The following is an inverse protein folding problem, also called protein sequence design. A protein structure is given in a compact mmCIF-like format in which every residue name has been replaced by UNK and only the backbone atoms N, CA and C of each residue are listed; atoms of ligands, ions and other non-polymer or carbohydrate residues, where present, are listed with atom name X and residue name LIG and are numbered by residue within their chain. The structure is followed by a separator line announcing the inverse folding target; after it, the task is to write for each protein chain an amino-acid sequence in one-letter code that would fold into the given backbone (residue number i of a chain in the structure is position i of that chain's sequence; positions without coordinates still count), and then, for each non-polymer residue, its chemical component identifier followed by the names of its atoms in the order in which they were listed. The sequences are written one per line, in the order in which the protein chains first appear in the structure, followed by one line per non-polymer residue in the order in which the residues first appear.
data_IF_502703881616
#
_entry.id   IF_502703881616
#
_cell.length_a   1.000
_cell.length_b   1.000
_cell.length_c   1.000
_cell.angle_alpha   90.00
_cell.angle_beta   90.00
_cell.angle_gamma   90.00
#
_symmetry.space_group_name_H-M   'P 1'
#
loop_
_entity.id
_entity.type
_entity.pdbx_description
1 polymer ?
#
# COMPACT_ATOMS: atom_id res chain seq x y z
N UNK A 1 -3.99 -14.64 52.21
CA UNK A 1 -3.30 -16.35 51.82
C UNK A 1 -4.47 -16.28 50.78
N UNK A 2 -4.26 -16.17 49.43
CA UNK A 2 -3.43 -15.62 48.75
C UNK A 2 -3.52 -14.15 47.95
N UNK A 3 -2.25 -13.89 48.07
CA UNK A 3 -1.84 -12.46 46.47
C UNK A 3 -1.80 -13.57 45.12
N UNK A 4 -1.85 -12.58 44.30
CA UNK A 4 -1.66 -12.83 42.99
C UNK A 4 -2.53 -12.17 41.78
N UNK A 5 -2.13 -10.97 42.14
CA UNK A 5 -0.92 -10.04 41.07
C UNK A 5 -0.42 -11.23 39.97
N UNK A 6 -0.83 -10.50 38.52
CA UNK A 6 -0.30 -10.56 37.50
C UNK A 6 -0.94 -9.33 36.12
N UNK A 7 0.16 -8.56 36.08
CA UNK A 7 0.77 -7.74 34.53
C UNK A 7 -0.51 -7.43 33.98
N UNK A 8 -1.00 -5.91 33.94
CA UNK A 8 -0.17 -4.68 33.13
C UNK A 8 0.77 -5.01 31.92
N UNK A 9 0.50 -5.59 30.96
CA UNK A 9 0.83 -5.37 29.80
C UNK A 9 0.21 -3.45 28.92
N UNK A 10 0.04 -2.69 29.87
CA UNK A 10 -0.23 -1.14 28.74
C UNK A 10 1.41 -1.65 27.33
N UNK A 11 1.43 -2.18 26.48
CA UNK A 11 2.54 -2.56 25.48
C UNK A 11 2.42 -0.85 24.51
N UNK A 12 2.47 0.40 26.00
CA UNK A 12 3.17 1.01 25.29
C UNK A 12 4.73 0.82 24.11
N UNK A 13 4.30 0.77 22.83
CA UNK A 13 5.41 0.32 21.85
C UNK A 13 5.49 2.13 21.52
N UNK A 14 6.65 2.70 21.78
CA UNK A 14 7.41 3.58 21.10
C UNK A 14 7.96 3.23 20.24
N UNK A 15 7.26 3.78 19.00
CA UNK A 15 8.10 3.45 17.90
C UNK A 15 8.33 4.64 17.44
N UNK A 16 9.41 5.26 17.72
CA UNK A 16 9.75 6.86 17.26
C UNK A 16 10.34 6.96 15.31
N UNK A 17 9.86 5.76 14.78
CA UNK A 17 10.00 5.32 13.41
C UNK A 17 8.28 5.92 12.81
N UNK A 18 7.90 6.79 12.87
CA UNK A 18 6.56 7.14 12.20
C UNK A 18 5.83 5.67 11.51
N UNK A 19 5.30 5.11 12.55
CA UNK A 19 4.10 3.72 11.86
C UNK A 19 3.11 4.24 11.17
N UNK A 20 3.70 3.60 9.60
CA UNK A 20 2.47 3.43 8.18
C UNK A 20 1.74 2.31 8.60
N UNK A 21 0.77 3.15 9.60
CA UNK A 21 -0.22 2.51 9.75
C UNK A 21 -1.39 2.67 8.46
N UNK A 22 -1.27 1.01 7.75
CA UNK A 22 -1.81 1.11 5.93
C UNK A 22 -3.27 0.56 6.58
N UNK A 23 -4.01 1.13 5.57
CA UNK A 23 -5.59 -0.03 5.70
C UNK A 23 -4.94 -1.27 5.01
N UNK A 24 -5.32 -2.37 5.28
CA UNK A 24 -5.47 -3.80 4.24
C UNK A 24 -5.63 -3.05 2.69
N UNK A 25 -6.44 -2.33 1.86
CA UNK A 25 -6.68 -1.41 0.98
C UNK A 25 -5.68 -0.95 0.14
N UNK A 26 -4.96 -0.01 1.70
CA UNK A 26 -3.53 0.97 0.78
C UNK A 26 -2.46 -0.19 0.75
N UNK A 27 -2.38 -1.07 1.52
CA UNK A 27 -1.40 -1.72 1.63
C UNK A 27 -1.00 -2.69 0.04
N UNK A 28 -2.66 -2.97 0.05
CA UNK A 28 -3.09 -3.92 -1.03
C UNK A 28 -2.39 -2.91 -2.40
N UNK A 29 -2.69 -1.64 -2.75
CA UNK A 29 -2.54 -0.70 -3.90
C UNK A 29 -1.14 -0.81 -3.97
N UNK A 30 -0.06 -0.48 -2.98
CA UNK A 30 1.06 -0.49 -2.84
C UNK A 30 1.83 -1.64 -3.42
N UNK A 31 1.56 -3.29 -2.67
CA UNK A 31 1.92 -3.87 -2.83
C UNK A 31 1.99 -4.02 -4.36
N UNK A 32 0.45 -4.04 -4.73
CA UNK A 32 1.06 -4.29 -6.76
C UNK A 32 0.91 -3.27 -7.05
N UNK A 33 1.25 -2.02 -6.58
CA UNK A 33 2.35 -0.97 -7.25
C UNK A 33 4.10 -1.67 -7.60
N UNK A 34 4.07 -2.07 -6.59
CA UNK A 34 5.59 -2.50 -6.39
C UNK A 34 5.98 -3.78 -7.32
N UNK A 35 5.12 -4.73 -7.49
CA UNK A 35 5.16 -5.70 -7.98
C UNK A 35 5.36 -5.60 -9.23
N UNK A 36 4.20 -4.34 -9.83
CA UNK A 36 4.01 -4.29 -11.32
C UNK A 36 4.84 -3.69 -11.91
N UNK A 37 5.63 -2.62 -11.22
CA UNK A 37 6.87 -1.89 -11.46
C UNK A 37 8.22 -2.81 -11.63
N UNK A 38 8.47 -3.64 -10.97
CA UNK A 38 9.50 -4.95 -11.67
C UNK A 38 8.28 -6.17 -12.40
N UNK A 39 7.28 -6.32 -12.36
CA UNK A 39 7.28 -7.68 -13.26
C UNK A 39 6.48 -7.27 -14.39
N UNK A 40 6.10 -6.13 -14.95
CA UNK A 40 5.46 -5.66 -15.86
C UNK A 40 5.81 -4.09 -16.01
N UNK A 41 6.97 -3.51 -16.28
CA UNK A 41 7.53 -2.15 -16.16
C UNK A 41 7.03 -1.29 -17.60
N UNK A 42 6.44 -2.76 -18.60
CA UNK A 42 5.95 -1.61 -19.79
C UNK A 42 4.56 -1.01 -19.55
N UNK A 43 3.58 -1.57 -18.37
CA UNK A 43 2.47 -0.73 -18.09
C UNK A 43 2.65 0.08 -17.09
N UNK A 44 3.57 0.01 -15.91
CA UNK A 44 3.69 0.60 -15.50
C UNK A 44 4.06 2.63 -15.84
N UNK A 45 3.81 3.36 -14.92
CA UNK A 45 2.61 3.36 -14.13
C UNK A 45 1.40 3.60 -14.16
N UNK A 46 0.77 2.67 -13.17
CA UNK A 46 -0.65 2.06 -13.39
C UNK A 46 -1.76 2.67 -13.42
N UNK A 47 -2.82 2.73 -14.39
CA UNK A 47 -4.11 3.05 -14.48
C UNK A 47 -5.06 2.98 -12.89
N UNK A 48 -5.62 3.41 -12.80
CA UNK A 48 -6.79 3.34 -11.59
C UNK A 48 -7.13 2.01 -11.91
N UNK A 49 -7.97 1.98 -13.03
CA UNK A 49 -8.47 0.40 -13.98
C UNK A 49 -7.39 -0.97 -13.43
N UNK A 50 -6.28 -0.63 -14.06
CA UNK A 50 -5.09 -1.72 -13.86
C UNK A 50 -4.58 -1.74 -12.29
N UNK A 51 -4.94 -0.86 -11.53
CA UNK A 51 -4.46 -1.17 -10.44
C UNK A 51 -5.65 -2.11 -9.46
N UNK A 52 -7.15 -1.91 -9.79
CA UNK A 52 -8.42 -2.42 -9.73
C UNK A 52 -8.34 -4.30 -9.54
N UNK A 53 -7.54 -3.99 -11.64
CA UNK A 53 -7.37 -5.29 -11.94
C UNK A 53 -5.94 -6.34 -11.02
N UNK A 54 -5.28 -5.61 -10.83
CA UNK A 54 -4.07 -6.09 -9.90
C UNK A 54 -4.49 -6.53 -8.22
N UNK A 55 -5.34 -5.98 -8.17
CA UNK A 55 -5.95 -5.61 -6.08
C UNK A 55 -6.37 -6.73 -6.63
N UNK A 56 -7.37 -7.46 -7.21
CA UNK A 56 -8.48 -8.36 -7.29
C UNK A 56 -8.08 -9.54 -8.12
N UNK A 57 -6.36 -10.02 -8.22
CA UNK A 57 -5.80 -11.10 -8.83
C UNK A 57 -6.00 -12.33 -8.02
N UNK A 58 -6.58 -13.29 -8.84
CA UNK A 58 -6.91 -14.96 -7.99
C UNK A 58 -5.23 -15.46 -7.50
N UNK A 59 -4.18 -14.89 -8.29
CA UNK A 59 -3.13 -15.86 -8.00
C UNK A 59 -2.46 -14.41 -7.64
N UNK A 60 -1.09 -14.85 -6.43
CA UNK A 60 -0.21 -13.88 -5.66
C UNK A 60 -0.55 -12.85 -5.10
N UNK A 61 -1.76 -12.86 -4.60
CA UNK A 61 -3.36 -12.48 -3.43
C UNK A 61 -3.34 -13.02 -2.32
N UNK A 62 -3.42 -12.54 -1.16
CA UNK A 62 -3.44 -13.08 0.04
C UNK A 62 -3.62 -12.14 1.20
N UNK A 63 -4.89 -12.06 1.60
CA UNK A 63 -6.58 -12.84 0.98
C UNK A 63 -6.56 -12.69 -0.78
N UNK A 64 -7.41 -13.11 -1.23
CA UNK A 64 -7.90 -13.08 -2.38
C UNK A 64 -9.01 -11.48 -1.99
N UNK A 65 -8.96 -10.39 -2.72
CA UNK A 65 -9.95 -9.40 -2.31
C UNK A 65 -10.98 -9.10 -3.58
N UNK A 66 -12.28 -8.85 -3.50
CA UNK A 66 -13.03 -8.09 -4.65
C UNK A 66 -12.64 -6.47 -4.10
N UNK A 67 -12.47 -5.47 -4.35
CA UNK A 67 -12.74 -4.43 -4.26
C UNK A 67 -12.70 -3.48 -5.40
N UNK A 68 -13.50 -2.15 -5.27
CA UNK A 68 -14.41 -1.60 -6.24
C UNK A 68 -13.38 -0.48 -6.48
N UNK A 69 -14.34 0.24 -7.58
CA UNK A 69 -13.44 1.49 -8.28
C UNK A 69 -13.44 2.55 -7.08
N UNK A 70 -14.87 2.85 -6.81
CA UNK A 70 -14.18 3.87 -5.56
C UNK A 70 -13.38 3.40 -4.49
N UNK A 71 -13.33 2.21 -4.24
CA UNK A 71 -12.51 1.77 -2.56
C UNK A 71 -10.98 2.22 -2.61
N UNK A 72 -10.83 1.93 -4.38
CA UNK A 72 -9.34 2.27 -4.71
C UNK A 72 -8.98 3.42 -5.10
N UNK A 73 -9.96 3.96 -5.52
CA UNK A 73 -10.04 5.62 -5.71
C UNK A 73 -9.90 6.13 -4.50
N UNK A 74 -10.27 6.19 -3.15
CA UNK A 74 -10.31 6.70 -1.81
C UNK A 74 -9.06 6.70 -1.23
N UNK A 75 -8.62 5.43 -1.65
CA UNK A 75 -7.15 5.04 -1.12
C UNK A 75 -6.19 5.91 -1.85
N UNK A 76 -6.12 6.13 -2.91
CA UNK A 76 -4.95 6.52 -3.93
C UNK A 76 -5.13 7.93 -3.54
N UNK A 77 -6.12 8.78 -3.16
CA UNK A 77 -6.22 10.00 -2.14
C UNK A 77 -5.45 10.42 -1.36
N UNK A 78 -5.36 8.95 -0.46
CA UNK A 78 -5.10 9.16 1.28
C UNK A 78 -3.32 8.76 0.82
N UNK A 79 -3.34 7.65 0.00
CA UNK A 79 -1.79 7.33 -0.12
C UNK A 79 -0.51 8.82 -0.84
N UNK A 80 -1.83 9.82 -1.94
CA UNK A 80 -1.24 10.92 -2.26
C UNK A 80 -0.78 11.80 -1.44
N UNK A 81 -1.70 12.03 -0.32
CA UNK A 81 -2.05 12.89 0.71
C UNK A 81 -0.46 12.89 1.68
N UNK A 82 -0.15 11.31 1.91
CA UNK A 82 0.85 10.77 2.79
C UNK A 82 2.25 10.72 1.62
N UNK A 83 2.16 11.07 0.28
CA UNK A 83 3.28 11.30 -0.23
C UNK A 83 3.64 9.58 -0.84
N UNK A 84 3.01 8.40 -0.42
CA UNK A 84 3.76 7.32 -1.25
C UNK A 84 2.70 6.68 -2.33
N UNK A 85 1.97 7.52 -2.91
CA UNK A 85 2.07 7.70 -4.77
C UNK A 85 2.22 8.88 -4.81
N UNK A 86 2.19 8.97 -6.30
CA UNK A 86 2.20 10.14 -7.40
C UNK A 86 1.42 9.74 -8.39
N UNK A 87 0.69 11.05 -8.53
CA UNK A 87 -0.19 11.05 -9.88
C UNK A 87 0.68 11.81 -11.10
N UNK A 88 0.16 10.73 -12.01
CA UNK A 88 0.94 11.36 -13.13
C UNK A 88 -0.11 11.58 -14.17
N UNK A 89 -0.12 12.98 -14.58
CA UNK A 89 -1.49 12.83 -15.21
C UNK A 89 -1.48 12.93 -16.74
N UNK A 90 -2.32 12.40 -17.82
CA UNK A 90 -2.28 12.20 -18.51
C UNK A 90 -3.28 12.35 -19.68
N UNK A 91 -2.93 12.66 -21.08
CA UNK A 91 -4.23 13.15 -21.77
C UNK A 91 -5.61 12.06 -21.56
N UNK A 92 -4.96 10.73 -21.56
CA UNK A 92 -6.34 10.08 -21.77
C UNK A 92 -7.09 9.63 -20.26
N UNK A 93 -6.13 9.26 -19.29
CA UNK A 93 -6.49 9.18 -17.98
C UNK A 93 -5.06 8.90 -16.91
N UNK A 94 -5.13 9.57 -16.11
CA UNK A 94 -4.39 9.53 -14.70
C UNK A 94 -3.81 8.45 -14.49
N UNK A 95 -2.38 8.18 -14.44
CA UNK A 95 -1.41 6.98 -13.49
C UNK A 95 -1.16 7.56 -12.55
N UNK A 96 -0.79 6.11 -11.82
CA UNK A 96 -0.33 5.99 -10.63
C UNK A 96 1.15 5.38 -10.38
N UNK A 97 2.22 5.99 -9.78
CA UNK A 97 3.47 5.67 -9.37
C UNK A 97 4.06 5.57 -7.94
N UNK A 98 4.22 4.57 -7.46
CA UNK A 98 4.73 4.36 -5.73
C UNK A 98 5.68 5.27 -5.47
N UNK A 99 5.96 5.84 -4.43
CA UNK A 99 7.23 6.47 -4.05
C UNK A 99 7.91 6.06 -2.53
N UNK A 100 7.45 4.52 -2.52
CA UNK A 100 8.04 3.70 -1.17
C UNK A 100 9.95 4.03 -1.47
N UNK A 101 10.21 3.50 -2.32
CA UNK A 101 11.62 3.58 -2.72
C UNK A 101 12.56 4.69 -2.66
N UNK A 102 11.95 6.19 -2.51
CA UNK A 102 12.25 7.20 -2.39
C UNK A 102 11.90 7.73 -0.76
N UNK A 103 10.80 7.29 -0.30
CA UNK A 103 10.09 7.01 1.24
C UNK A 103 10.97 6.68 1.89
N UNK A 104 11.78 5.20 1.71
CA UNK A 104 12.25 4.85 2.66
C UNK A 104 13.69 4.10 2.29
N UNK A 105 14.12 4.93 1.42
CA UNK A 105 15.58 4.34 1.35
C UNK A 105 15.79 3.08 0.50
N UNK A 106 14.69 2.02 0.05
CA UNK A 106 15.13 0.66 -0.50
C UNK A 106 15.86 0.57 -1.21
N UNK A 107 17.23 -0.31 -1.23
CA UNK A 107 17.83 -0.50 -2.08
C UNK A 107 17.30 -1.86 -2.62
N UNK A 108 17.18 -1.58 -4.28
CA UNK A 108 16.90 -2.31 -4.64
C UNK A 108 17.27 -4.20 -4.25
N UNK A 109 17.91 -4.47 -3.42
CA UNK A 109 18.43 -5.87 -2.67
C UNK A 109 17.75 -6.34 -1.72
N UNK A 110 16.61 -5.69 -1.10
CA UNK A 110 15.99 -6.69 0.13
C UNK A 110 14.91 -7.59 -0.45
#
# INVERSE_FOLDING_TARGET
MTDDNNASESHDTDNSLGELQLTTTEARILGCLVEKESTTPEQYPLTQNAILTACNQKTSRDPVMNLEAGQIGHALRQLETRGLVKTVFGSRADRFEHRLSERYSLTRDQ
#
